data_IF_793756243852
#
_entry.id   IF_793756243852
#
_cell.length_a   1.000
_cell.length_b   1.000
_cell.length_c   1.000
_cell.angle_alpha   90.00
_cell.angle_beta   90.00
_cell.angle_gamma   90.00
#
_symmetry.space_group_name_H-M   'P 1'
#
loop_
_entity.id
_entity.type
_entity.pdbx_description
1 polymer ?
#
# COMPACT_ATOMS: atom_id res chain seq x y z
N UNK A 1 29.16 -59.77 -2.50
CA UNK A 1 28.23 -58.63 -2.10
C UNK A 1 28.05 -58.16 -1.39
N UNK A 2 28.85 -57.13 -1.28
CA UNK A 2 28.83 -55.59 0.47
C UNK A 2 27.74 -55.09 0.20
N UNK A 3 27.52 -54.86 0.95
CA UNK A 3 26.62 -53.46 1.56
C UNK A 3 26.08 -53.85 2.69
N UNK A 4 26.91 -53.21 3.77
CA UNK A 4 26.78 -51.95 4.59
C UNK A 4 25.46 -51.51 5.41
N UNK A 5 25.36 -51.33 6.19
CA UNK A 5 24.06 -50.83 7.18
C UNK A 5 24.30 -49.46 6.91
N UNK A 6 23.30 -48.62 6.57
CA UNK A 6 22.99 -47.18 6.76
C UNK A 6 21.78 -47.18 7.76
N UNK A 7 22.72 -46.27 9.42
CA UNK A 7 21.41 -46.47 10.32
C UNK A 7 21.52 -44.96 10.11
N UNK A 8 20.02 -44.19 9.95
CA UNK A 8 20.32 -42.85 11.11
C UNK A 8 18.83 -42.48 11.24
N UNK A 9 18.15 -42.26 12.65
CA UNK A 9 17.67 -40.52 12.66
C UNK A 9 16.50 -40.03 12.71
N UNK A 10 15.16 -41.25 13.39
CA UNK A 10 14.39 -39.88 13.80
C UNK A 10 14.49 -38.72 14.00
N UNK A 11 14.46 -37.51 13.68
CA UNK A 11 14.12 -36.19 14.04
C UNK A 11 13.12 -36.19 14.77
N UNK A 12 13.46 -35.30 15.95
CA UNK A 12 12.12 -34.23 16.59
C UNK A 12 11.65 -33.82 16.10
N UNK A 13 9.90 -34.01 16.16
CA UNK A 13 9.46 -32.50 15.28
C UNK A 13 9.96 -31.52 15.47
N UNK A 14 10.31 -30.19 14.47
CA UNK A 14 10.78 -29.21 14.51
C UNK A 14 9.52 -28.37 15.03
N UNK A 15 9.34 -28.01 16.13
CA UNK A 15 8.50 -27.16 16.63
C UNK A 15 8.42 -26.09 15.22
N UNK A 16 6.94 -26.13 14.53
CA UNK A 16 6.49 -24.93 14.10
C UNK A 16 6.80 -23.62 14.27
N UNK A 17 7.54 -22.87 14.00
CA UNK A 17 7.83 -21.77 14.57
C UNK A 17 6.76 -21.23 15.45
N UNK A 18 5.99 -21.21 16.16
CA UNK A 18 4.27 -21.21 16.74
C UNK A 18 4.30 -19.56 16.14
N UNK A 19 3.14 -19.37 15.11
CA UNK A 19 3.35 -18.05 14.81
C UNK A 19 3.04 -17.26 15.42
N UNK A 20 3.91 -16.27 16.12
CA UNK A 20 4.03 -15.47 17.52
C UNK A 20 3.30 -14.39 16.40
N UNK A 21 1.82 -14.52 17.46
CA UNK A 21 1.14 -13.45 17.21
C UNK A 21 1.81 -12.25 17.44
N UNK A 22 2.26 -11.67 16.65
CA UNK A 22 2.70 -10.30 16.42
C UNK A 22 1.76 -9.65 15.76
N UNK A 23 0.74 -9.19 16.66
CA UNK A 23 -0.11 -7.89 16.57
C UNK A 23 1.06 -7.36 16.96
N UNK A 24 2.48 -7.07 16.32
CA UNK A 24 2.59 -5.55 16.12
C UNK A 24 1.67 -5.29 15.45
N UNK A 25 1.31 -3.98 16.14
CA UNK A 25 0.51 -2.69 15.10
C UNK A 25 1.84 -2.47 13.90
N UNK A 26 0.71 -3.28 12.82
CA UNK A 26 1.29 -2.80 11.59
C UNK A 26 1.70 -1.24 11.57
N UNK A 27 3.17 -0.76 11.51
CA UNK A 27 3.50 0.46 11.72
C UNK A 27 2.57 0.50 9.93
N UNK A 28 1.11 1.46 9.39
CA UNK A 28 0.65 1.11 8.65
C UNK A 28 1.67 2.53 7.74
N UNK A 29 1.88 1.64 6.33
CA UNK A 29 2.92 2.05 5.53
C UNK A 29 2.30 3.38 4.76
N UNK A 30 3.14 4.62 4.79
CA UNK A 30 2.54 5.98 4.28
C UNK A 30 1.83 6.07 2.88
N UNK A 31 2.07 4.68 2.02
CA UNK A 31 1.23 4.59 0.98
C UNK A 31 -0.22 3.96 1.23
N UNK A 32 -0.61 3.02 2.27
CA UNK A 32 -1.42 2.69 2.68
C UNK A 32 -2.52 3.11 3.71
N UNK A 33 -1.73 4.46 4.43
CA UNK A 33 -2.65 5.55 4.66
C UNK A 33 -3.15 6.77 3.18
N UNK A 34 -2.20 7.00 2.52
CA UNK A 34 -2.57 7.72 1.43
C UNK A 34 -3.98 7.07 0.77
N UNK A 35 -3.25 5.39 0.28
CA UNK A 35 -4.45 4.85 -0.81
C UNK A 35 -5.59 5.02 0.33
N UNK A 36 -5.89 4.70 1.05
CA UNK A 36 -7.19 4.65 2.44
C UNK A 36 -7.99 5.82 2.70
N UNK A 37 -7.19 6.93 3.22
CA UNK A 37 -7.30 8.07 2.88
C UNK A 37 -8.04 8.59 1.58
N UNK A 38 -7.74 8.67 0.54
CA UNK A 38 -8.25 9.34 -0.98
C UNK A 38 -9.46 8.39 -1.21
N UNK A 39 -9.54 7.22 -0.70
CA UNK A 39 -10.48 6.33 -1.15
C UNK A 39 -11.29 6.68 -0.46
N UNK A 40 -11.09 7.06 0.79
CA UNK A 40 -12.17 7.19 1.79
C UNK A 40 -12.90 8.40 1.83
N UNK A 41 -12.33 9.60 1.03
CA UNK A 41 -12.47 11.22 1.12
C UNK A 41 -13.36 10.89 -0.68
N UNK A 42 -13.03 9.82 -1.44
CA UNK A 42 -13.87 9.69 -2.57
C UNK A 42 -15.03 9.37 -2.36
N UNK A 43 -15.16 8.70 -1.76
CA UNK A 43 -16.52 7.59 -0.51
C UNK A 43 -17.21 8.23 0.11
N UNK A 44 -16.58 9.66 0.75
CA UNK A 44 -17.87 10.39 1.58
C UNK A 44 -17.22 9.43 3.00
N UNK A 45 -16.17 8.46 3.34
CA UNK A 45 -16.08 7.93 4.51
C UNK A 45 -15.47 8.77 5.24
N UNK A 46 -16.16 9.65 6.61
CA UNK A 46 -15.55 10.30 7.49
C UNK A 46 -14.73 9.50 8.50
N UNK A 47 -15.37 8.42 9.20
CA UNK A 47 -15.00 7.54 9.91
C UNK A 47 -13.07 7.12 9.04
N UNK A 48 -13.47 6.37 8.44
CA UNK A 48 -12.07 6.00 7.71
C UNK A 48 -11.14 7.20 7.55
N UNK A 49 -11.58 8.18 6.87
CA UNK A 49 -10.58 9.45 6.58
C UNK A 49 -9.92 9.70 7.96
N UNK A 50 -10.73 9.67 8.67
CA UNK A 50 -9.90 10.28 10.57
C UNK A 50 -9.28 8.86 10.92
N UNK A 51 -9.64 7.71 10.80
CA UNK A 51 -8.32 6.48 10.96
C UNK A 51 -7.29 6.69 10.34
N UNK A 52 -7.43 6.10 8.97
CA UNK A 52 -6.42 6.80 7.98
C UNK A 52 -4.96 7.90 8.50
N UNK A 53 -5.82 8.90 8.83
CA UNK A 53 -4.92 10.39 9.04
C UNK A 53 -3.94 10.12 10.50
N UNK A 54 -4.73 8.87 11.16
CA UNK A 54 -3.71 8.83 12.64
C UNK A 54 -2.93 7.81 12.59
N UNK A 55 -2.87 7.55 11.46
CA UNK A 55 -1.92 5.85 10.87
C UNK A 55 -0.22 6.47 10.87
N UNK A 56 0.10 7.80 10.57
CA UNK A 56 1.33 8.36 9.96
C UNK A 56 1.32 10.47 10.50
N UNK A 57 2.42 10.74 10.04
CA UNK A 57 2.32 12.23 10.69
C UNK A 57 1.82 12.65 9.43
N UNK A 58 0.96 14.07 9.36
CA UNK A 58 0.64 14.66 8.81
C UNK A 58 1.14 14.56 7.53
N UNK A 59 2.24 15.03 7.57
CA UNK A 59 3.47 15.85 6.44
C UNK A 59 3.71 14.40 5.64
N UNK A 60 3.73 13.38 6.22
CA UNK A 60 3.86 11.78 5.62
C UNK A 60 2.85 11.80 5.00
N UNK A 61 1.24 11.69 5.60
CA UNK A 61 0.06 11.82 4.84
C UNK A 61 -0.32 12.41 3.21
N UNK A 62 0.33 14.09 3.54
CA UNK A 62 0.30 14.94 2.64
C UNK A 62 1.12 14.39 1.64
N UNK A 63 2.85 13.99 1.81
CA UNK A 63 3.19 13.08 0.60
C UNK A 63 3.57 12.57 0.06
N UNK A 64 2.18 11.53 0.76
CA UNK A 64 1.59 10.63 0.48
C UNK A 64 0.33 10.32 -1.15
N UNK A 65 -0.59 11.55 -0.19
CA UNK A 65 -1.49 11.90 -1.21
C UNK A 65 -0.96 13.02 -2.34
N UNK A 66 0.15 13.45 -2.57
CA UNK A 66 0.73 14.71 -3.29
C UNK A 66 1.70 13.26 -5.01
N UNK A 67 2.07 11.93 -4.09
CA UNK A 67 2.91 11.60 -4.73
C UNK A 67 1.58 10.51 -5.46
N UNK A 68 0.43 9.72 -4.70
CA UNK A 68 -0.50 9.51 -5.26
C UNK A 68 -1.51 10.24 -6.09
N UNK A 69 -1.48 11.53 -6.19
CA UNK A 69 -2.17 12.02 -7.49
C UNK A 69 -1.41 12.66 -8.54
N UNK A 70 0.08 12.53 -8.38
CA UNK A 70 1.11 12.37 -9.15
C UNK A 70 0.85 11.21 -10.21
N UNK A 71 0.98 9.96 -9.95
CA UNK A 71 0.91 8.60 -10.74
C UNK A 71 -0.51 8.39 -10.82
N UNK A 72 -1.45 8.89 -10.53
CA UNK A 72 -2.59 8.82 -11.18
C UNK A 72 -3.07 9.71 -12.14
N UNK A 73 -2.31 10.69 -12.17
CA UNK A 73 -2.39 11.93 -13.12
C UNK A 73 -1.41 11.15 -14.57
N UNK A 74 -0.32 10.41 -14.11
CA UNK A 74 0.47 10.28 -14.91
C UNK A 74 0.01 8.84 -15.75
N UNK A 75 -0.92 8.38 -14.98
CA UNK A 75 -1.62 6.73 -15.74
C UNK A 75 -2.73 7.42 -16.27
N UNK A 76 -3.37 8.37 -16.41
CA UNK A 76 -4.57 8.63 -16.56
C UNK A 76 -4.39 9.65 -18.14
N UNK A 77 -3.24 10.28 -18.29
CA UNK A 77 -2.69 10.82 -19.04
C UNK A 77 -1.82 9.97 -20.40
N UNK A 78 -1.75 8.76 -19.88
CA UNK A 78 -1.03 7.55 -20.73
C UNK A 78 -2.59 7.19 -21.24
N UNK A 79 -3.25 6.46 -20.44
CA UNK A 79 -4.54 6.16 -20.96
C UNK A 79 -5.72 6.99 -22.28
N UNK A 80 -5.20 7.91 -22.29
CA UNK A 80 -5.69 9.17 -22.66
C UNK A 80 -4.99 9.58 -23.56
N UNK A 81 -3.83 9.01 -24.10
CA UNK A 81 -2.97 9.87 -24.88
C UNK A 81 -3.27 11.16 -25.06
N UNK A 82 -3.26 12.26 -23.58
CA UNK A 82 -3.14 13.54 -23.27
C UNK A 82 -1.72 13.94 -22.68
N UNK A 83 -1.63 14.79 -22.35
CA UNK A 83 -0.44 15.72 -21.60
C UNK A 83 -1.00 15.48 -19.96
N UNK A 84 -0.08 15.17 -19.08
CA UNK A 84 -0.45 15.32 -17.86
C UNK A 84 -1.28 16.68 -17.52
N UNK A 85 -0.21 18.08 -17.75
CA UNK A 85 -1.48 19.16 -17.59
C UNK A 85 -2.49 19.37 -17.68
N UNK A 86 -2.92 18.79 -19.63
CA UNK A 86 -4.20 18.56 -19.95
C UNK A 86 -5.21 17.67 -18.83
N UNK A 87 -4.81 16.54 -18.53
CA UNK A 87 -5.69 16.04 -17.60
C UNK A 87 -5.35 17.14 -16.40
N UNK A 88 -5.00 16.76 -15.54
CA UNK A 88 -4.99 18.00 -14.47
C UNK A 88 -5.89 18.89 -14.04
N UNK A 89 -5.72 19.62 -15.28
CA UNK A 89 -6.98 20.93 -15.59
C UNK A 89 -8.35 20.65 -15.73
N UNK A 90 -8.37 19.01 -16.64
CA UNK A 90 -9.42 19.21 -16.94
C UNK A 90 -10.21 17.84 -15.42
N UNK A 91 -9.40 17.17 -14.96
CA UNK A 91 -9.58 16.80 -13.46
C UNK A 91 -10.37 17.85 -12.48
N UNK A 92 -9.73 19.00 -12.39
CA UNK A 92 -10.00 20.14 -11.62
C UNK A 92 -11.13 20.77 -12.25
N UNK A 93 -12.06 20.67 -13.64
CA UNK A 93 -12.82 21.47 -13.86
C UNK A 93 -12.05 23.23 -15.09
N UNK A 94 -11.11 22.89 -14.95
CA UNK A 94 -10.11 24.06 -15.58
C UNK A 94 -9.95 24.62 -16.63
N UNK A 95 -9.99 25.56 -17.45
CA UNK A 95 -10.30 25.34 -18.48
C UNK A 95 -8.72 24.81 -19.63
N UNK A 96 -8.73 24.76 -20.80
CA UNK A 96 -7.49 23.80 -21.51
C UNK A 96 -6.31 24.85 -21.53
N UNK A 97 -5.02 24.59 -21.74
CA UNK A 97 -4.14 25.55 -21.27
C UNK A 97 -3.85 26.06 -23.00
#
# INVERSE_FOLDING_TARGET
MRGLFVSNRTAPPVAEPAASSQSRTRQHNLFDAAATYVAATADDDQDRMDEASGWVSPEALSFGVSELACRAVIALARERDESPQTVARSLLGLPAA
#
